data_IF_029300342944
#
_entry.id   IF_029300342944
#
_cell.length_a   1.000
_cell.length_b   1.000
_cell.length_c   1.000
_cell.angle_alpha   90.00
_cell.angle_beta   90.00
_cell.angle_gamma   90.00
#
_symmetry.space_group_name_H-M   'P 1'
#
loop_
_entity.id
_entity.type
_entity.pdbx_description
1 polymer ?
#
# COMPACT_ATOMS: atom_id res chain seq x y z
N UNK A 1 -7.24 2.59 8.76
CA UNK A 1 -8.34 3.63 9.36
C UNK A 1 -9.37 3.13 7.93
N UNK A 2 -10.06 2.64 8.65
CA UNK A 2 -11.67 2.50 7.27
C UNK A 2 -12.72 3.61 7.46
N UNK A 3 -12.35 4.48 6.43
CA UNK A 3 -13.04 5.97 6.26
C UNK A 3 -14.90 5.96 5.73
N UNK A 4 -14.97 4.81 5.86
CA UNK A 4 -16.59 4.12 5.77
C UNK A 4 -17.34 4.22 7.02
N UNK A 5 -16.20 3.27 7.80
CA UNK A 5 -17.13 3.16 9.25
C UNK A 5 -16.61 3.61 10.60
N UNK A 6 -15.47 4.57 10.69
CA UNK A 6 -15.10 5.41 11.12
C UNK A 6 -14.21 4.75 12.09
N UNK A 7 -13.95 3.02 11.97
CA UNK A 7 -12.82 2.41 12.52
C UNK A 7 -11.65 2.60 12.64
N UNK A 8 -10.49 2.42 13.77
CA UNK A 8 -9.37 2.14 14.05
C UNK A 8 -9.03 1.74 15.24
N UNK A 9 -7.91 0.69 14.32
CA UNK A 9 -7.33 -0.50 15.38
C UNK A 9 -5.63 0.44 15.45
N UNK A 10 -5.08 -0.06 16.53
CA UNK A 10 -3.49 0.42 16.79
C UNK A 10 -3.00 -0.58 15.85
N UNK A 11 -2.26 -0.74 15.11
CA UNK A 11 -1.27 -2.00 14.19
C UNK A 11 -0.53 -2.07 14.56
N UNK A 12 0.45 -1.53 15.91
CA UNK A 12 1.88 -1.85 16.07
C UNK A 12 2.18 -1.26 17.23
N UNK A 13 2.95 -1.39 17.95
CA UNK A 13 3.83 -1.17 18.93
C UNK A 13 5.18 -1.30 18.94
N UNK A 14 6.03 -0.44 19.56
CA UNK A 14 7.62 -0.39 20.02
C UNK A 14 8.28 -1.95 20.52
N UNK A 15 8.89 -2.88 19.46
CA UNK A 15 8.94 -3.73 20.25
C UNK A 15 10.19 -3.92 21.39
N UNK A 16 9.55 -4.14 22.65
CA UNK A 16 10.74 -4.60 23.84
C UNK A 16 10.93 -5.55 24.12
N UNK A 17 10.56 -6.64 23.47
CA UNK A 17 11.07 -8.11 23.36
C UNK A 17 10.57 -8.93 22.53
N UNK A 18 11.76 -9.92 22.08
CA UNK A 18 11.45 -10.60 20.34
C UNK A 18 10.28 -11.70 20.84
N UNK A 19 8.83 -11.58 20.00
CA UNK A 19 7.96 -12.46 19.49
C UNK A 19 6.62 -11.70 19.23
N UNK A 20 6.33 -11.23 18.48
CA UNK A 20 5.33 -11.57 17.45
C UNK A 20 5.64 -11.94 16.13
N UNK A 21 4.19 -12.81 15.69
CA UNK A 21 4.47 -13.49 14.56
C UNK A 21 4.96 -12.55 13.46
N UNK A 22 4.08 -11.39 13.46
CA UNK A 22 4.64 -10.22 12.27
C UNK A 22 4.96 -9.11 12.92
N UNK A 23 6.50 -8.58 12.29
CA UNK A 23 7.44 -8.05 13.03
C UNK A 23 8.14 -7.70 12.02
N UNK A 24 8.71 -6.26 12.20
CA UNK A 24 9.85 -5.68 11.45
C UNK A 24 11.05 -5.86 12.59
N UNK A 25 12.43 -4.96 12.64
CA UNK A 25 13.44 -4.81 13.26
C UNK A 25 12.42 -4.20 14.54
N UNK A 26 11.86 -3.03 14.77
CA UNK A 26 11.64 -2.21 15.81
C UNK A 26 10.28 -2.10 16.23
N UNK A 27 9.36 -2.89 15.01
CA UNK A 27 7.92 -3.02 15.60
C UNK A 27 7.53 -4.29 15.72
N UNK A 28 6.62 -4.78 16.44
CA UNK A 28 5.92 -5.62 16.83
C UNK A 28 4.10 -5.30 16.46
N UNK A 29 3.68 -5.87 15.08
CA UNK A 29 2.52 -5.90 14.63
C UNK A 29 1.74 -6.82 16.14
N UNK A 30 0.23 -6.26 15.91
CA UNK A 30 -0.91 -6.67 16.26
C UNK A 30 -1.79 -7.74 15.45
N UNK A 31 -1.85 -9.15 15.93
CA UNK A 31 -2.35 -10.21 14.32
C UNK A 31 -3.95 -9.83 14.33
N UNK A 32 -4.57 -9.65 15.42
CA UNK A 32 -5.71 -9.51 15.14
C UNK A 32 -6.29 -8.19 14.49
N UNK A 33 -5.43 -7.14 14.49
CA UNK A 33 -5.49 -5.46 13.75
C UNK A 33 -5.26 -6.03 12.43
N UNK A 34 -3.93 -6.75 12.41
CA UNK A 34 -3.39 -6.81 10.45
C UNK A 34 -4.83 -7.84 10.02
N UNK A 35 -5.13 -8.88 10.59
CA UNK A 35 -6.37 -9.85 9.95
C UNK A 35 -7.69 -8.66 9.28
N UNK A 36 -8.06 -8.18 10.22
CA UNK A 36 -9.19 -7.28 10.31
C UNK A 36 -9.01 -6.16 9.59
N UNK A 37 -8.00 -5.21 9.20
CA UNK A 37 -7.54 -4.65 8.32
C UNK A 37 -7.05 -5.11 6.61
N UNK A 38 -6.68 -6.53 6.56
CA UNK A 38 -6.51 -7.22 5.55
C UNK A 38 -7.82 -7.60 5.16
N UNK A 39 -8.81 -8.04 5.94
CA UNK A 39 -10.39 -8.08 5.64
C UNK A 39 -11.05 -6.93 5.01
N UNK A 40 -10.51 -5.68 5.34
CA UNK A 40 -11.11 -4.06 5.21
C UNK A 40 -10.63 -4.20 3.46
N UNK A 41 -9.54 -4.15 3.56
CA UNK A 41 -8.66 -4.00 2.35
C UNK A 41 -9.94 -4.78 0.88
N UNK A 42 -10.08 -6.16 1.59
CA UNK A 42 -10.87 -7.45 0.44
C UNK A 42 -12.27 -7.09 0.07
N UNK A 43 -12.89 -6.21 1.29
CA UNK A 43 -13.95 -5.80 1.39
C UNK A 43 -14.03 -4.43 0.11
N UNK A 44 -13.34 -3.52 -0.29
CA UNK A 44 -13.45 -2.52 -1.16
C UNK A 44 -13.85 -2.58 -2.00
N UNK A 45 -15.10 -1.60 -2.69
CA UNK A 45 -15.53 -1.19 -3.80
C UNK A 45 -15.11 -1.45 -5.18
N UNK A 46 -14.76 -1.76 -5.67
CA UNK A 46 -14.66 -1.42 -7.45
C UNK A 46 -14.84 -0.28 -7.49
N UNK A 47 -14.11 0.10 -8.43
CA UNK A 47 -13.40 1.78 -9.11
C UNK A 47 -14.07 2.61 -7.86
N UNK A 48 -12.89 2.94 -6.71
CA UNK A 48 -13.00 3.60 -5.75
C UNK A 48 -11.46 4.53 -5.81
N UNK A 49 -11.14 5.10 -5.10
CA UNK A 49 -9.62 5.59 -5.34
C UNK A 49 -8.89 5.00 -3.95
N UNK A 50 -7.93 3.55 -3.60
CA UNK A 50 -7.13 3.48 -2.65
C UNK A 50 -6.18 4.29 -2.62
N UNK A 51 -6.36 4.72 -0.95
CA UNK A 51 -4.75 5.52 -0.37
C UNK A 51 -4.12 4.35 1.10
N UNK A 52 -3.24 4.08 0.48
CA UNK A 52 -2.54 3.13 0.82
C UNK A 52 -1.22 3.58 1.53
N UNK A 53 -1.33 4.17 2.93
CA UNK A 53 -0.08 5.24 3.61
C UNK A 53 1.13 4.26 3.72
N UNK A 54 1.44 2.80 3.38
CA UNK A 54 2.46 2.03 3.81
C UNK A 54 2.18 0.89 2.96
N UNK A 55 3.05 0.28 1.72
CA UNK A 55 3.70 -1.37 1.41
C UNK A 55 5.14 -1.02 2.16
N UNK A 56 5.21 -2.19 2.63
CA UNK A 56 6.61 -2.65 3.07
C UNK A 56 7.01 -3.97 2.92
N UNK A 57 8.35 -4.57 3.60
CA UNK A 57 9.20 -5.95 3.43
C UNK A 57 8.25 -6.49 3.34
N UNK A 58 7.17 -6.28 4.59
CA UNK A 58 6.22 -7.43 5.15
C UNK A 58 5.42 -8.00 4.05
N UNK A 59 5.02 -7.04 3.00
CA UNK A 59 4.31 -7.17 1.94
C UNK A 59 4.51 -7.60 0.93
N UNK A 60 6.12 -7.16 0.23
CA UNK A 60 6.20 -7.51 -0.28
C UNK A 60 7.17 -8.68 -0.30
N UNK A 61 7.99 -9.17 0.43
CA UNK A 61 8.88 -10.00 0.48
C UNK A 61 8.32 -11.25 1.49
N UNK A 62 7.88 -11.03 2.51
CA UNK A 62 7.14 -12.09 3.36
C UNK A 62 6.02 -12.66 2.91
N UNK A 63 5.02 -11.62 2.48
CA UNK A 63 3.38 -12.29 2.40
C UNK A 63 2.85 -12.30 3.56
N UNK A 64 3.45 -11.20 4.37
CA UNK A 64 2.34 -11.10 5.86
C UNK A 64 2.05 -9.51 5.79
N UNK A 65 1.61 -8.83 6.76
CA UNK A 65 0.61 -8.18 7.16
C UNK A 65 -0.31 -7.36 6.23
N UNK A 66 -0.69 -6.34 5.39
CA UNK A 66 -1.84 -5.93 4.70
C UNK A 66 -1.69 -6.58 3.01
N UNK A 67 -1.38 -8.05 2.75
CA UNK A 67 -1.13 -8.59 1.88
C UNK A 67 -2.33 -7.90 0.77
N UNK A 68 -3.60 -7.90 1.22
CA UNK A 68 -5.19 -7.74 0.47
C UNK A 68 -4.78 -6.25 -0.40
N UNK A 69 -3.82 -5.29 0.42
CA UNK A 69 -3.41 -4.09 -0.38
C UNK A 69 -2.83 -4.16 -1.52
N UNK A 70 -1.57 -5.57 -1.68
CA UNK A 70 -1.04 -5.54 -2.68
C UNK A 70 -2.13 -6.26 -3.77
N UNK A 71 -3.01 -6.71 -2.97
CA UNK A 71 -3.90 -7.56 -4.28
C UNK A 71 -4.79 -6.49 -5.34
N UNK A 72 -5.49 -5.60 -4.39
CA UNK A 72 -6.39 -4.35 -4.63
C UNK A 72 -5.49 -3.74 -5.78
N UNK A 73 -3.98 -3.38 -5.82
CA UNK A 73 -3.30 -3.25 -6.63
C UNK A 73 -2.58 -3.93 -8.42
N UNK A 74 -3.81 -5.18 -7.78
CA UNK A 74 -2.90 -5.90 -9.15
C UNK A 74 -4.18 -6.48 -9.84
N UNK A 75 -5.29 -6.20 -8.48
CA UNK A 75 -6.63 -6.45 -9.76
C UNK A 75 -6.67 -4.72 -10.72
N UNK A 76 -6.57 -4.26 -10.52
CA UNK A 76 -6.25 -2.77 -11.08
C UNK A 76 -8.25 -1.98 -11.50
N UNK A 77 -9.24 -2.65 -9.95
CA UNK A 77 -10.37 -2.53 -10.32
C UNK A 77 -10.71 -1.07 -9.79
N UNK A 78 -9.24 -0.01 -9.73
CA UNK A 78 -9.68 1.71 -9.66
C UNK A 78 -9.59 2.66 -10.57
N UNK A 79 -9.71 3.73 -10.67
CA UNK A 79 -9.68 4.84 -11.59
C UNK A 79 -8.02 5.32 -11.37
N UNK A 80 -7.58 5.66 -10.07
CA UNK A 80 -6.61 5.62 -9.66
C UNK A 80 -6.17 5.32 -8.10
N UNK A 81 -4.90 4.38 -7.99
CA UNK A 81 -4.42 4.45 -6.42
C UNK A 81 -2.91 5.08 -5.70
N UNK A 82 -3.30 5.66 -4.69
CA UNK A 82 -2.11 6.64 -4.06
C UNK A 82 -1.46 5.38 -3.01
N UNK A 83 0.02 5.08 -3.47
CA UNK A 83 0.58 4.22 -2.31
C UNK A 83 1.64 4.53 -1.96
N UNK A 84 2.28 4.69 -0.86
CA UNK A 84 3.21 4.75 0.10
C UNK A 84 4.36 4.04 -0.02
N UNK A 85 5.62 3.52 -0.36
CA UNK A 85 6.55 3.01 -0.48
C UNK A 85 7.87 3.21 -0.40
N UNK A 86 8.78 2.26 0.15
CA UNK A 86 9.85 3.15 0.59
C UNK A 86 11.00 3.04 -1.15
N UNK A 87 11.64 3.79 -1.36
CA UNK A 87 12.30 3.78 -2.78
C UNK A 87 12.88 2.61 -2.59
N UNK A 88 13.49 1.98 -1.55
CA UNK A 88 14.49 0.72 -2.07
C UNK A 88 13.20 -0.95 -2.14
N UNK A 89 12.16 -0.31 -2.18
CA UNK A 89 11.15 -1.47 -2.83
C UNK A 89 10.33 -0.85 -4.07
N UNK A 90 10.89 -0.22 -4.80
CA UNK A 90 10.41 0.74 -6.16
C UNK A 90 10.76 -0.74 -6.88
N UNK A 91 11.75 -1.53 -6.89
CA UNK A 91 12.12 -2.46 -7.86
C UNK A 91 11.52 -3.48 -7.90
N UNK A 92 10.94 -3.81 -6.50
CA UNK A 92 9.71 -5.09 -6.17
C UNK A 92 8.20 -4.56 -6.99
N UNK A 93 8.04 -2.95 -6.64
CA UNK A 93 6.86 -2.63 -7.03
C UNK A 93 6.88 -2.81 -8.92
N UNK A 94 7.62 -2.27 -8.78
CA UNK A 94 7.87 -2.23 -10.45
C UNK A 94 7.73 -3.71 -11.59
N UNK A 95 8.22 -4.66 -10.75
CA UNK A 95 8.10 -5.91 -10.73
C UNK A 95 6.72 -6.56 -10.96
N UNK A 96 6.04 -6.44 -10.20
CA UNK A 96 4.46 -6.54 -9.78
C UNK A 96 3.61 -5.89 -10.56
N UNK A 97 4.05 -4.61 -12.55
CA UNK A 97 3.22 -4.26 -13.41
C UNK A 97 2.86 -3.11 -13.09
N UNK A 98 3.14 -2.57 -11.69
CA UNK A 98 1.87 -1.31 -11.21
C UNK A 98 2.91 -0.68 -12.07
N UNK A 99 1.71 -0.22 -12.91
CA UNK A 99 2.21 1.02 -13.77
C UNK A 99 1.80 2.70 -13.74
N UNK A 100 2.49 3.15 -12.68
CA UNK A 100 2.70 4.13 -11.76
C UNK A 100 3.41 5.41 -12.31
N UNK A 101 2.99 6.27 -12.42
CA UNK A 101 3.49 7.86 -11.99
C UNK A 101 4.18 7.51 -10.27
N UNK A 102 5.78 7.34 -10.52
CA UNK A 102 6.64 7.64 -9.56
C UNK A 102 6.76 9.32 -9.05
N UNK A 103 5.87 9.44 -7.87
CA UNK A 103 6.14 11.04 -7.40
C UNK A 103 7.24 11.16 -5.89
N UNK A 104 8.60 11.04 -6.28
CA UNK A 104 9.49 11.87 -4.90
C UNK A 104 8.47 12.69 -4.10
N UNK A 105 8.67 12.45 -3.17
CA UNK A 105 7.82 13.24 -2.04
C UNK A 105 9.10 14.16 -0.98
N UNK A 106 8.91 15.33 -0.94
CA UNK A 106 9.78 15.78 0.34
C UNK A 106 9.13 16.07 1.21
N UNK A 107 9.54 15.59 2.93
CA UNK A 107 9.41 15.79 3.96
C UNK A 107 9.25 17.50 4.05
N UNK A 108 8.36 18.15 4.09
CA UNK A 108 7.72 19.44 4.80
C UNK A 108 8.84 19.59 6.28
N UNK A 109 10.00 20.75 6.15
CA UNK A 109 10.68 20.75 7.02
C UNK A 109 10.47 21.11 8.48
N UNK A 110 9.88 20.21 9.15
CA UNK A 110 10.13 20.71 10.55
C UNK A 110 11.30 20.83 10.89
N UNK A 111 11.72 22.07 11.58
CA UNK A 111 12.86 22.42 11.80
C UNK A 111 12.92 20.92 12.92
N UNK A 112 14.06 19.68 13.07
CA UNK A 112 14.74 19.03 13.97
C UNK A 112 14.91 17.57 12.92
N UNK A 113 16.57 17.50 12.68
CA UNK A 113 17.19 16.34 12.40
C UNK A 113 16.42 15.26 11.50
N UNK A 114 17.28 14.95 10.33
CA UNK A 114 17.29 14.21 8.79
C UNK A 114 17.40 13.22 9.07
N UNK A 115 16.25 12.75 8.52
CA UNK A 115 16.08 11.47 7.77
C UNK A 115 15.46 11.64 6.42
N UNK A 116 15.76 10.85 5.70
CA UNK A 116 15.58 10.81 4.15
C UNK A 116 13.90 10.03 3.58
N UNK A 117 13.08 9.85 2.99
CA UNK A 117 11.97 10.55 2.61
C UNK A 117 11.46 9.23 2.02
N UNK A 118 9.64 9.20 2.58
CA UNK A 118 9.31 8.35 1.55
C UNK A 118 8.22 8.83 0.23
N UNK A 119 8.40 7.36 -0.69
CA UNK A 119 8.02 8.12 -1.75
C UNK A 119 6.82 7.59 -1.93
N UNK A 120 5.66 8.13 -2.78
CA UNK A 120 4.67 8.42 -3.09
C UNK A 120 4.36 7.29 -4.80
N UNK A 121 3.79 6.40 -4.95
CA UNK A 121 3.24 5.92 -6.30
C UNK A 121 1.61 6.19 -6.51
N UNK A 122 1.53 7.17 -7.73
CA UNK A 122 0.23 7.19 -8.12
C UNK A 122 0.17 6.43 -9.49
N UNK A 123 -1.02 5.30 -9.44
CA UNK A 123 -1.25 4.25 -10.13
C UNK A 123 -2.43 5.27 -10.91
N UNK A 124 -2.71 4.58 -12.41
CA UNK A 124 -3.83 4.91 -13.45
C UNK A 124 -4.13 3.35 -13.88
N UNK A 125 -4.90 3.12 -13.94
CA UNK A 125 -5.53 1.72 -14.68
C UNK A 125 -5.78 2.46 -16.37
N UNK A 126 -5.04 1.87 -17.28
CA UNK A 126 -5.57 2.33 -18.74
C UNK A 126 -6.25 1.44 -19.10
N UNK A 127 -7.33 2.23 -19.47
CA UNK A 127 -8.71 1.22 -19.75
C UNK A 127 -8.58 1.81 -21.71
N UNK A 128 -8.36 -0.05 -22.40
CA UNK A 128 -8.25 -0.17 -23.16
C UNK A 128 -10.05 0.68 -24.04
N UNK A 129 -9.82 1.61 -24.35
CA UNK A 129 -11.01 1.94 -25.20
C UNK A 129 -10.84 0.77 -26.34
N UNK A 130 -11.33 0.02 -26.24
CA UNK A 130 -11.94 -0.93 -27.41
C UNK A 130 -12.73 -0.34 -28.43
N UNK A 131 -12.58 0.27 -29.35
CA UNK A 131 -12.91 1.09 -30.54
C UNK A 131 -12.75 -0.28 -31.57
N UNK A 132 -13.91 -0.72 -31.79
CA UNK A 132 -13.97 -1.84 -32.88
C UNK A 132 -13.79 -1.27 -34.15
N UNK A 133 -12.82 -1.89 -34.72
CA UNK A 133 -12.35 -1.94 -35.81
C UNK A 133 -13.39 -2.59 -36.80
N UNK A 134 -14.12 -1.65 -37.59
CA UNK A 134 -15.38 -1.61 -37.89
C UNK A 134 -14.47 -0.99 -39.68
N UNK A 135 -14.05 -2.12 -40.59
CA UNK A 135 -13.44 -1.90 -41.95
C UNK A 135 -14.47 -3.06 -42.49
N UNK A 136 -15.39 -1.88 -43.20
CA UNK A 136 -15.95 -2.49 -44.85
C UNK A 136 -17.22 -1.87 -44.92
#
# INVERSE_FOLDING_TARGET
>A
MNLSHDERRRQAHWRRKAATAVATIQWAFDSDTITWGDGVLHQLPQNDLPVIDKLGPLEFMRGEGFVAGLDVLDAGDYRGAVVVIRPSLLPEAQARRLHAQVITTQKVEDRARGIHLPLALALSSSYSTGVNDETD
#
